data_IF_311168103053
#
_entry.id   IF_311168103053
#
_cell.length_a   1.000
_cell.length_b   1.000
_cell.length_c   1.000
_cell.angle_alpha   90.00
_cell.angle_beta   90.00
_cell.angle_gamma   90.00
#
_symmetry.space_group_name_H-M   'P 1'
#
loop_
_entity.id
_entity.type
_entity.pdbx_description
1 polymer ?
#
# COMPACT_ATOMS: atom_id res chain seq x y z
N UNK A 1 10.86 -11.07 3.74
CA UNK A 1 10.23 -11.94 4.21
C UNK A 1 8.91 -12.48 3.41
N UNK A 2 9.18 -13.85 3.59
CA UNK A 2 7.54 -13.85 2.96
C UNK A 2 6.94 -14.32 3.69
N UNK A 3 5.45 -13.76 3.74
CA UNK A 3 4.51 -14.02 5.17
C UNK A 3 3.24 -14.68 4.62
N UNK A 4 2.63 -15.25 5.57
CA UNK A 4 1.57 -16.62 5.45
C UNK A 4 0.19 -15.17 5.18
N UNK A 5 -0.17 -14.03 5.88
CA UNK A 5 -1.49 -13.67 5.84
C UNK A 5 -0.96 -11.95 5.77
N UNK A 6 -1.98 -11.42 5.52
CA UNK A 6 -2.01 -9.52 5.88
C UNK A 6 -2.23 -9.36 7.09
N UNK A 7 -2.51 -9.63 8.31
CA UNK A 7 -2.67 -9.78 10.07
C UNK A 7 -1.58 -10.13 10.11
N UNK A 8 -0.73 -11.37 9.82
CA UNK A 8 0.66 -11.55 10.09
C UNK A 8 1.53 -10.57 9.80
N UNK A 9 1.55 -9.61 8.99
CA UNK A 9 2.37 -8.59 8.87
C UNK A 9 2.55 -7.98 10.11
N UNK A 10 1.32 -7.05 10.37
CA UNK A 10 1.38 -6.24 11.72
C UNK A 10 2.48 -7.10 12.47
N UNK A 11 2.41 -8.78 13.18
CA UNK A 11 2.82 -9.68 13.82
C UNK A 11 4.07 -9.02 13.77
N UNK A 12 4.79 -9.02 12.76
CA UNK A 12 5.98 -9.23 12.43
C UNK A 12 6.36 -8.03 12.51
N UNK A 13 5.85 -6.83 11.94
CA UNK A 13 6.23 -5.07 12.11
C UNK A 13 6.37 -5.16 13.56
N UNK A 14 5.84 -5.60 14.50
CA UNK A 14 5.40 -5.79 16.45
C UNK A 14 6.74 -6.04 16.59
N UNK A 15 7.32 -7.34 16.16
CA UNK A 15 7.67 -7.79 16.90
C UNK A 15 8.99 -7.27 16.37
N UNK A 16 9.81 -6.40 15.28
CA UNK A 16 11.27 -6.51 15.39
C UNK A 16 11.39 -4.92 15.90
N UNK A 17 9.78 -4.15 15.73
CA UNK A 17 9.70 -2.97 16.46
C UNK A 17 10.01 -2.64 17.72
N UNK A 18 9.48 -4.06 18.21
CA UNK A 18 10.06 -4.11 20.27
C UNK A 18 11.73 -3.71 20.13
N UNK A 19 12.17 -4.10 19.19
CA UNK A 19 13.96 -4.65 19.52
C UNK A 19 14.37 -3.83 18.78
N UNK A 20 14.40 -3.24 17.81
CA UNK A 20 14.81 -3.23 16.26
C UNK A 20 14.16 -1.79 15.83
N UNK A 21 15.59 -0.92 15.73
CA UNK A 21 15.25 0.62 15.07
C UNK A 21 14.98 0.56 13.41
N UNK A 22 13.94 0.07 13.34
CA UNK A 22 13.20 -0.07 12.10
C UNK A 22 13.69 1.79 10.87
N UNK A 23 13.78 1.33 9.95
CA UNK A 23 14.50 2.79 9.03
C UNK A 23 13.24 2.29 8.01
N UNK A 24 12.84 1.35 7.50
CA UNK A 24 11.55 1.02 6.16
C UNK A 24 11.23 -0.58 7.03
N UNK A 25 9.76 -0.14 6.81
CA UNK A 25 9.11 -1.41 6.54
C UNK A 25 7.84 -0.79 5.58
N UNK A 26 8.30 -2.15 4.59
CA UNK A 26 7.16 -2.43 3.20
C UNK A 26 6.58 -3.52 3.46
N UNK A 27 5.34 -3.12 2.41
CA UNK A 27 5.24 -4.59 1.95
C UNK A 27 4.54 -5.01 0.55
N UNK A 28 4.15 -5.80 -0.07
CA UNK A 28 3.74 -6.10 -1.08
C UNK A 28 2.87 -7.64 -1.46
N UNK A 29 2.61 -7.45 -2.18
CA UNK A 29 1.13 -9.01 -2.65
C UNK A 29 1.85 -9.63 -3.58
N UNK A 30 1.88 -10.85 -3.24
CA UNK A 30 2.39 -12.17 -4.51
C UNK A 30 2.42 -11.70 -5.96
N UNK A 31 0.77 -11.31 -6.43
CA UNK A 31 0.95 -10.17 -7.60
C UNK A 31 1.70 -9.55 -7.61
N UNK A 32 2.30 -7.95 -6.93
CA UNK A 32 2.77 -7.27 -6.90
C UNK A 32 4.29 -7.85 -7.83
N UNK A 33 4.96 -9.16 -6.61
CA UNK A 33 5.89 -9.41 -7.09
C UNK A 33 6.46 -10.31 -8.22
N UNK A 34 5.47 -10.83 -9.06
CA UNK A 34 5.13 -11.68 -10.25
C UNK A 34 5.28 -10.64 -11.04
N UNK A 35 4.47 -9.79 -11.18
CA UNK A 35 4.34 -8.50 -12.05
C UNK A 35 5.54 -8.16 -12.59
N UNK A 36 6.53 -7.54 -11.11
CA UNK A 36 7.84 -6.57 -11.15
C UNK A 36 8.75 -8.21 -11.74
N UNK A 37 8.95 -9.47 -11.63
CA UNK A 37 9.41 -10.50 -11.90
C UNK A 37 9.80 -10.81 -13.36
N UNK A 38 8.47 -10.78 -13.35
CA UNK A 38 8.07 -10.98 -15.18
C UNK A 38 8.43 -9.77 -16.29
N UNK A 39 8.34 -8.68 -15.70
CA UNK A 39 8.32 -7.37 -16.61
C UNK A 39 9.73 -6.72 -16.45
N UNK A 40 10.35 -7.04 -15.44
CA UNK A 40 11.91 -6.11 -15.31
C UNK A 40 12.88 -7.10 -15.55
N UNK A 41 12.95 -8.64 -14.94
CA UNK A 41 13.45 -9.36 -15.17
C UNK A 41 14.16 -9.62 -14.27
N UNK A 42 13.85 -9.10 -12.40
CA UNK A 42 14.64 -9.67 -11.52
C UNK A 42 14.15 -11.11 -10.99
N UNK A 43 15.28 -11.46 -10.08
CA UNK A 43 15.16 -12.82 -9.90
C UNK A 43 14.02 -12.25 -8.61
N UNK A 44 13.62 -13.46 -8.29
CA UNK A 44 12.61 -14.24 -6.71
C UNK A 44 13.92 -14.03 -5.46
N UNK A 45 13.79 -13.21 -4.43
CA UNK A 45 14.42 -13.15 -3.57
C UNK A 45 14.25 -14.83 -2.49
N UNK A 46 13.07 -15.56 -2.86
CA UNK A 46 13.89 -16.51 -2.52
C UNK A 46 12.84 -17.78 -3.29
N UNK A 47 12.34 -19.49 -3.36
CA UNK A 47 11.68 -19.97 -3.85
C UNK A 47 10.36 -20.23 -3.62
N UNK A 48 10.37 -20.13 -1.98
CA UNK A 48 9.09 -19.93 -1.46
C UNK A 48 7.61 -19.54 -1.77
N UNK A 49 6.77 -19.07 -2.60
CA UNK A 49 5.60 -18.31 -2.74
C UNK A 49 4.91 -18.28 -1.69
N UNK A 50 5.16 -16.80 -0.88
CA UNK A 50 4.08 -16.56 0.21
C UNK A 50 3.09 -15.54 -0.13
N UNK A 51 2.11 -15.52 -0.17
CA UNK A 51 0.83 -14.22 -0.08
C UNK A 51 1.12 -12.83 -0.22
N UNK A 52 2.06 -13.07 1.01
CA UNK A 52 2.51 -11.44 0.65
C UNK A 52 4.03 -11.19 1.32
N UNK A 53 4.66 -10.25 0.89
CA UNK A 53 6.34 -10.25 1.08
C UNK A 53 6.24 -8.83 2.35
N UNK A 54 6.97 -9.11 3.27
CA UNK A 54 7.79 -7.69 3.79
C UNK A 54 9.64 -7.37 3.73
N UNK A 55 9.01 -6.12 3.58
CA UNK A 55 10.84 -5.52 2.69
C UNK A 55 11.37 -4.69 4.70
N UNK A 56 12.15 -5.44 5.65
CA UNK A 56 12.37 -4.40 6.38
C UNK A 56 13.85 -3.67 6.02
N UNK A 57 14.16 -2.14 6.54
CA UNK A 57 15.58 -1.83 6.72
C UNK A 57 15.74 -1.37 7.99
N UNK A 58 16.95 -1.91 8.63
CA UNK A 58 17.47 -1.34 9.87
C UNK A 58 18.73 -0.97 9.87
N UNK A 59 19.39 0.25 10.65
CA UNK A 59 20.85 0.30 10.86
C UNK A 59 21.91 -0.84 11.03
N UNK A 60 22.87 -1.46 11.09
CA UNK A 60 23.68 -2.29 11.57
C UNK A 60 24.68 -1.55 11.87
N UNK A 61 25.09 -0.45 12.95
CA UNK A 61 25.77 -0.18 13.23
C UNK A 61 26.45 -0.79 14.24
N UNK A 62 25.80 -1.77 15.14
CA UNK A 62 26.37 -2.77 16.05
C UNK A 62 26.31 -3.96 15.74
N UNK A 63 27.09 -4.73 15.53
CA UNK A 63 26.98 -6.57 15.32
C UNK A 63 25.71 -7.09 16.00
N UNK A 64 24.90 -6.73 17.60
CA UNK A 64 24.17 -7.10 18.27
C UNK A 64 22.89 -7.08 17.57
N UNK A 65 22.66 -6.01 16.32
CA UNK A 65 21.45 -5.36 16.01
C UNK A 65 20.89 -6.75 14.65
N UNK A 66 22.55 -7.04 14.00
CA UNK A 66 21.82 -8.36 13.35
C UNK A 66 21.68 -9.72 13.49
N UNK A 67 22.27 -10.20 14.97
CA UNK A 67 21.93 -10.97 15.75
C UNK A 67 20.70 -10.95 16.53
N UNK A 68 19.88 -10.25 17.04
CA UNK A 68 18.61 -9.55 17.06
C UNK A 68 17.62 -9.83 15.64
N UNK A 69 17.91 -9.55 15.11
CA UNK A 69 17.12 -9.84 13.45
C UNK A 69 17.50 -10.99 13.20
N UNK A 70 18.22 -11.85 13.24
CA UNK A 70 18.22 -13.17 12.72
C UNK A 70 17.54 -13.69 13.55
N UNK A 71 17.48 -13.70 15.52
CA UNK A 71 16.58 -14.00 16.07
C UNK A 71 15.40 -14.08 16.49
N UNK A 72 14.95 -12.78 15.98
CA UNK A 72 13.42 -12.63 15.06
C UNK A 72 12.48 -12.99 14.37
N UNK A 73 13.92 -13.05 13.45
CA UNK A 73 13.64 -14.09 12.30
C UNK A 73 12.78 -15.22 12.67
N UNK A 74 13.96 -16.24 13.12
CA UNK A 74 13.58 -17.85 13.61
C UNK A 74 12.30 -17.59 14.17
N UNK A 75 12.39 -16.60 15.48
CA UNK A 75 11.01 -16.72 16.24
C UNK A 75 9.67 -16.24 15.48
N UNK A 76 9.60 -15.32 14.50
CA UNK A 76 8.49 -15.18 13.56
C UNK A 76 8.20 -16.93 12.66
N UNK A 77 9.32 -17.63 12.32
CA UNK A 77 9.05 -18.64 11.57
C UNK A 77 8.91 -19.81 12.49
N UNK A 78 8.85 -19.87 13.54
CA UNK A 78 8.48 -21.03 14.76
C UNK A 78 7.03 -20.61 14.88
N UNK A 79 6.54 -19.51 14.69
CA UNK A 79 5.07 -18.81 14.78
C UNK A 79 4.17 -19.05 13.86
N UNK A 80 5.10 -19.73 12.47
CA UNK A 80 4.50 -19.61 11.25
C UNK A 80 4.19 -18.32 10.65
N UNK A 81 4.45 -17.37 11.06
CA UNK A 81 4.38 -15.83 10.64
C UNK A 81 4.90 -15.65 9.38
N UNK A 82 6.29 -16.21 9.56
CA UNK A 82 7.24 -16.07 7.88
C UNK A 82 7.41 -17.62 7.71
N UNK A 83 7.50 -17.48 6.14
CA UNK A 83 7.31 -18.67 5.16
C UNK A 83 8.99 -18.91 5.25
N UNK A 84 9.54 -17.62 4.89
CA UNK A 84 10.68 -17.36 4.29
C UNK A 84 11.43 -16.35 4.18
N UNK A 85 12.50 -16.12 4.15
CA UNK A 85 13.75 -15.05 4.40
C UNK A 85 14.50 -14.78 3.61
N UNK A 86 15.19 -13.72 3.47
CA UNK A 86 17.06 -13.58 2.99
C UNK A 86 16.93 -12.23 3.81
N UNK A 87 18.49 -12.40 4.20
CA UNK A 87 19.03 -11.03 4.90
C UNK A 87 20.01 -10.56 3.77
N UNK A 88 19.95 -9.54 3.50
CA UNK A 88 21.26 -9.13 2.35
C UNK A 88 22.60 -8.38 3.29
N UNK A 89 23.80 -9.21 2.48
CA UNK A 89 24.98 -9.15 2.86
C UNK A 89 25.84 -8.65 2.61
N UNK A 90 25.04 -7.40 1.59
CA UNK A 90 26.00 -6.38 0.52
C UNK A 90 25.08 -5.01 0.86
N UNK A 91 25.73 -4.06 0.26
CA UNK A 91 24.57 -2.98 -0.49
C UNK A 91 23.91 -3.09 -1.84
N UNK A 92 24.39 -4.36 -2.53
CA UNK A 92 23.88 -4.42 -3.54
C UNK A 92 23.19 -5.36 -3.84
N UNK A 93 23.11 -6.53 -2.38
CA UNK A 93 22.01 -7.05 -2.48
C UNK A 93 20.84 -6.36 -1.61
N UNK A 94 20.68 -5.36 -0.93
CA UNK A 94 20.00 -4.19 -0.23
C UNK A 94 19.19 -3.88 -1.73
N UNK A 95 19.91 -3.10 -2.45
CA UNK A 95 19.07 -2.27 -3.65
C UNK A 95 18.70 -3.57 -4.87
N UNK A 96 18.84 -4.43 -4.80
CA UNK A 96 18.44 -5.49 -5.05
C UNK A 96 17.10 -6.30 -4.60
N UNK A 97 16.85 -6.18 -3.61
CA UNK A 97 15.79 -6.38 -3.00
C UNK A 97 15.00 -4.87 -2.41
N UNK A 98 15.46 -3.71 -2.54
CA UNK A 98 14.67 -2.87 -2.57
C UNK A 98 13.77 -2.45 -4.31
N UNK A 99 14.55 -2.94 -5.58
CA UNK A 99 13.86 -3.30 -6.49
C UNK A 99 12.82 -3.85 -6.73
N UNK A 100 13.03 -4.71 -6.25
CA UNK A 100 11.47 -5.42 -5.75
C UNK A 100 10.04 -4.86 -5.55
N UNK A 101 10.31 -3.76 -4.47
CA UNK A 101 9.27 -3.17 -4.22
C UNK A 101 9.41 -1.58 -4.69
N UNK A 102 9.95 -1.26 -5.53
CA UNK A 102 9.97 0.36 -5.71
C UNK A 102 9.63 0.25 -7.09
N UNK A 103 9.63 -0.86 -7.81
CA UNK A 103 9.60 -1.15 -9.68
C UNK A 103 8.34 -1.45 -9.39
N UNK A 104 7.62 -1.54 -8.66
CA UNK A 104 6.26 -1.84 -8.11
C UNK A 104 5.19 -0.64 -9.20
N UNK A 105 4.89 0.36 -8.46
CA UNK A 105 4.28 1.45 -9.74
C UNK A 105 4.54 1.65 -11.05
N UNK A 106 6.09 1.46 -11.24
CA UNK A 106 6.35 1.82 -12.48
C UNK A 106 6.12 0.44 -13.47
N UNK A 107 6.35 -0.52 -13.07
CA UNK A 107 5.84 -2.00 -13.32
C UNK A 107 4.11 -2.05 -14.05
N UNK A 108 3.42 -1.78 -12.81
CA UNK A 108 2.02 -1.79 -13.02
C UNK A 108 1.68 -0.76 -14.24
N UNK A 109 2.68 0.57 -14.95
CA UNK A 109 1.91 1.28 -15.97
C UNK A 109 1.00 0.57 -16.99
N UNK A 110 2.07 -0.68 -17.60
CA UNK A 110 1.65 -1.34 -18.68
C UNK A 110 0.19 -1.66 -18.34
N UNK A 111 -0.34 -2.12 -17.55
CA UNK A 111 -1.45 -2.74 -17.13
C UNK A 111 -2.72 -2.00 -17.37
N UNK A 112 -2.65 -0.51 -17.12
CA UNK A 112 -3.60 0.18 -17.33
C UNK A 112 -4.07 0.42 -15.69
N UNK A 113 -3.13 0.92 -14.67
CA UNK A 113 -3.82 0.35 -13.72
C UNK A 113 -4.67 1.68 -12.82
N UNK A 114 -5.96 1.51 -11.89
CA UNK A 114 -6.73 2.23 -11.86
C UNK A 114 -6.17 2.29 -10.00
N UNK A 115 -5.15 3.46 -9.76
CA UNK A 115 -4.62 3.81 -8.91
C UNK A 115 -5.39 4.10 -7.64
N UNK A 116 -5.38 3.87 -6.51
CA UNK A 116 -5.39 4.13 -5.19
C UNK A 116 -4.91 4.28 -4.06
N UNK A 117 -4.44 5.72 -3.81
CA UNK A 117 -3.33 5.79 -2.50
C UNK A 117 -4.32 6.23 -1.14
N UNK A 118 -4.47 5.20 -0.28
CA UNK A 118 -5.61 5.29 0.98
C UNK A 118 -4.91 5.36 1.94
N UNK A 119 -5.48 5.33 3.41
CA UNK A 119 -4.91 5.60 4.79
C UNK A 119 -5.96 4.65 5.31
N UNK A 120 -5.31 3.90 6.36
CA UNK A 120 -6.50 3.29 7.44
C UNK A 120 -5.78 3.06 8.79
N UNK A 121 -6.26 3.02 9.71
CA UNK A 121 -5.45 3.04 11.10
C UNK A 121 -4.94 1.56 11.16
N UNK A 122 -3.72 1.37 11.25
CA UNK A 122 -2.95 0.28 11.43
C UNK A 122 -3.51 -0.65 11.95
N UNK A 123 -4.24 -0.78 12.95
CA UNK A 123 -5.37 -1.88 13.64
C UNK A 123 -6.40 -2.31 13.16
N UNK A 124 -6.67 -1.18 12.05
CA UNK A 124 -8.34 -1.49 11.00
C UNK A 124 -7.64 -2.14 9.92
N UNK A 125 -6.72 -2.57 9.35
CA UNK A 125 -6.46 -2.76 8.17
C UNK A 125 -6.54 -3.79 7.57
N UNK A 126 -6.26 -5.37 8.55
CA UNK A 126 -6.99 -6.95 8.26
C UNK A 126 -8.28 -6.42 7.34
N UNK A 127 -9.47 -5.77 8.39
CA UNK A 127 -10.25 -6.26 8.16
C UNK A 127 -10.69 -5.28 6.87
N UNK A 128 -10.03 -4.23 6.79
CA UNK A 128 -10.16 -3.06 5.57
C UNK A 128 -10.14 -3.60 4.20
N UNK A 129 -8.55 -4.31 4.32
CA UNK A 129 -8.58 -5.44 3.32
C UNK A 129 -9.23 -6.57 3.08
N UNK A 130 -9.50 -7.20 3.85
CA UNK A 130 -10.43 -8.13 3.80
C UNK A 130 -12.15 -8.00 3.03
N UNK A 131 -12.39 -6.70 3.89
CA UNK A 131 -13.87 -6.11 3.27
C UNK A 131 -13.83 -5.61 1.91
N UNK A 132 -12.59 -5.48 0.70
CA UNK A 132 -12.41 -5.18 -0.18
C UNK A 132 -12.67 -5.88 -1.04
N UNK A 133 -11.64 -7.19 -0.79
CA UNK A 133 -11.43 -8.55 -1.04
C UNK A 133 -12.98 -9.55 -1.64
N UNK A 134 -13.29 -9.12 -0.38
CA UNK A 134 -14.56 -9.93 -0.56
C UNK A 134 -15.79 -9.05 -1.18
N UNK A 135 -15.91 -7.75 -1.60
CA UNK A 135 -16.65 -6.77 -2.90
C UNK A 135 -15.74 -6.70 -3.88
N UNK A 136 -14.47 -6.98 -4.29
CA UNK A 136 -14.17 -7.28 -5.54
C UNK A 136 -14.66 -8.80 -5.68
N UNK A 137 -14.36 -10.00 -5.08
CA UNK A 137 -14.54 -11.52 -5.32
C UNK A 137 -16.57 -11.12 -6.02
N UNK A 138 -17.08 -10.57 -5.20
CA UNK A 138 -18.57 -10.52 -5.47
C UNK A 138 -18.94 -9.93 -6.83
N UNK A 139 -18.86 -8.54 -6.72
CA UNK A 139 -19.27 -7.49 -7.59
C UNK A 139 -18.22 -7.11 -8.99
N UNK A 140 -16.73 -7.25 -8.87
CA UNK A 140 -15.93 -7.82 -9.69
C UNK A 140 -14.58 -8.27 -9.73
N UNK A 141 -15.19 -10.04 -10.31
CA UNK A 141 -14.49 -10.50 -10.30
C UNK A 141 -13.17 -10.57 -11.17
N UNK A 142 -13.10 -10.06 -12.19
CA UNK A 142 -12.55 -10.00 -13.04
C UNK A 142 -11.55 -8.91 -12.86
N UNK A 143 -11.26 -8.06 -11.82
CA UNK A 143 -10.30 -7.15 -11.09
C UNK A 143 -8.98 -8.05 -10.93
N UNK A 144 -8.03 -8.04 -11.41
CA UNK A 144 -6.97 -8.33 -10.45
C UNK A 144 -6.30 -7.16 -9.86
N UNK A 145 -6.29 -7.31 -8.03
CA UNK A 145 -6.04 -6.13 -7.09
C UNK A 145 -4.42 -6.59 -6.85
N UNK A 146 -3.37 -5.49 -7.04
CA UNK A 146 -2.36 -5.37 -6.68
C UNK A 146 -2.22 -4.41 -5.12
N UNK A 147 -1.87 -5.32 -4.06
CA UNK A 147 -1.71 -4.20 -2.73
C UNK A 147 -0.14 -4.08 -2.72
N UNK A 148 0.39 -3.01 -2.50
CA UNK A 148 1.82 -3.08 -1.32
C UNK A 148 1.33 -1.20 -0.47
N UNK A 149 2.67 -0.95 -0.38
CA UNK A 149 2.05 -0.02 1.01
C UNK A 149 3.26 0.13 1.95
N UNK A 150 3.50 1.47 3.05
CA UNK A 150 3.70 1.61 3.90
C UNK A 150 3.44 1.10 4.79
N UNK A 151 3.60 0.00 5.30
CA UNK A 151 2.91 -0.66 6.93
C UNK A 151 2.62 0.27 8.45
N UNK A 152 4.13 1.03 8.16
CA UNK A 152 4.51 1.78 9.29
C UNK A 152 3.64 3.02 9.72
N UNK A 153 2.81 3.73 8.42
CA UNK A 153 2.29 4.97 8.43
C UNK A 153 1.04 4.69 8.10
N UNK A 154 0.20 3.75 8.18
CA UNK A 154 -0.89 3.46 7.60
C UNK A 154 -1.26 3.12 6.33
N UNK A 155 -0.83 3.57 5.33
CA UNK A 155 -0.68 3.89 3.77
C UNK A 155 -0.94 2.37 2.52
N UNK A 156 -1.89 2.55 2.37
CA UNK A 156 -2.08 1.26 1.25
C UNK A 156 -2.40 1.88 0.01
N UNK A 157 -1.44 1.01 -1.04
CA UNK A 157 -1.73 1.44 -2.54
C UNK A 157 -2.23 0.25 -2.97
N UNK A 158 -3.17 0.48 -3.16
CA UNK A 158 -4.40 -0.44 -4.19
C UNK A 158 -3.99 0.01 -5.13
N UNK A 159 -3.76 -0.72 -6.47
CA UNK A 159 -4.24 -1.15 -7.35
C UNK A 159 -5.36 -1.85 -8.25
N UNK A 160 -5.69 -1.65 -9.40
CA UNK A 160 -6.64 -2.73 -10.03
C UNK A 160 -6.07 -2.66 -11.29
N UNK A 161 -6.20 -3.72 -11.94
CA UNK A 161 -5.45 -3.91 -13.52
C UNK A 161 -6.91 -4.22 -14.46
N UNK A 162 -6.29 -3.40 -15.41
CA UNK A 162 -7.62 -3.51 -16.29
C UNK A 162 -7.48 -5.09 -16.89
N UNK A 163 -8.45 -5.87 -16.89
CA UNK A 163 -8.70 -6.88 -17.16
C UNK A 163 -8.93 -7.26 -18.81
N UNK A 164 -8.39 -7.74 -19.58
CA UNK A 164 -8.15 -7.67 -21.51
C UNK A 164 -9.52 -7.82 -21.77
N UNK A 165 -10.93 -8.51 -21.40
CA UNK A 165 -11.87 -8.23 -21.86
C UNK A 165 -12.68 -7.36 -21.53
N UNK A 166 -12.49 -5.61 -21.16
CA UNK A 166 -12.65 -4.60 -21.20
C UNK A 166 -11.78 -3.67 -21.64
N UNK A 167 -12.59 -2.77 -22.40
CA UNK A 167 -11.80 -1.50 -22.86
C UNK A 167 -11.78 -0.49 -22.24
N UNK A 168 -10.75 0.32 -22.19
CA UNK A 168 -10.29 1.42 -20.95
C UNK A 168 -11.53 1.74 -20.54
N UNK A 169 -12.45 2.34 -21.51
CA UNK A 169 -14.17 3.17 -21.20
C UNK A 169 -14.88 2.67 -19.92
N UNK A 170 -14.98 1.31 -20.77
CA UNK A 170 -15.82 0.50 -19.73
C UNK A 170 -14.97 0.07 -18.16
N UNK A 171 -13.82 0.32 -18.34
CA UNK A 171 -12.78 -0.09 -17.25
C UNK A 171 -13.04 1.07 -16.06
N UNK A 172 -12.91 2.31 -16.76
CA UNK A 172 -13.01 3.12 -16.29
C UNK A 172 -14.26 3.67 -15.91
N UNK A 173 -15.90 3.80 -16.07
CA UNK A 173 -16.76 3.66 -15.59
C UNK A 173 -16.96 2.15 -14.30
N UNK A 174 -16.52 1.28 -14.30
CA UNK A 174 -16.82 0.13 -13.51
C UNK A 174 -15.70 0.49 -11.91
N UNK A 175 -14.32 1.47 -12.37
CA UNK A 175 -13.22 1.68 -11.30
C UNK A 175 -14.28 3.02 -10.65
N UNK A 176 -15.42 3.60 -11.11
CA UNK A 176 -15.56 5.22 -10.79
C UNK A 176 -17.03 4.22 -9.86
N UNK A 177 -17.52 3.75 -10.14
CA UNK A 177 -18.33 2.96 -9.35
C UNK A 177 -17.69 2.14 -7.65
N UNK A 178 -16.73 1.55 -8.50
CA UNK A 178 -16.06 1.18 -6.61
C UNK A 178 -15.44 1.94 -6.69
N UNK A 179 -15.27 3.12 -6.79
CA UNK A 179 -14.60 3.92 -5.78
C UNK A 179 -15.31 4.57 -5.05
N UNK A 180 -16.90 4.44 -4.92
CA UNK A 180 -17.79 5.17 -4.39
C UNK A 180 -17.75 4.40 -3.49
N UNK A 181 -17.85 2.66 -3.35
CA UNK A 181 -18.10 1.74 -2.51
C UNK A 181 -17.03 1.53 -1.48
N UNK A 182 -15.60 1.91 -2.24
CA UNK A 182 -14.16 2.16 -1.62
C UNK A 182 -14.31 3.37 -0.71
N UNK A 183 -14.85 4.29 -1.42
CA UNK A 183 -14.92 5.80 -0.07
C UNK A 183 -15.98 5.07 0.84
N UNK A 184 -16.67 4.93 1.09
CA UNK A 184 -17.85 4.22 1.76
C UNK A 184 -17.12 3.44 3.04
N UNK A 185 -16.32 2.16 2.56
CA UNK A 185 -15.46 2.07 2.92
C UNK A 185 -14.65 2.75 4.14
N UNK A 186 -13.47 3.57 3.36
CA UNK A 186 -12.68 4.36 4.32
C UNK A 186 -13.30 4.95 5.16
N UNK A 187 -14.42 5.74 4.71
CA UNK A 187 -15.28 6.41 5.73
C UNK A 187 -15.49 5.63 7.47
N UNK A 188 -16.16 4.72 6.93
CA UNK A 188 -16.60 3.47 7.59
C UNK A 188 -15.25 2.89 8.59
N UNK A 189 -14.19 2.63 7.99
CA UNK A 189 -12.49 2.79 9.24
C UNK A 189 -11.67 3.93 9.40
N UNK A 190 -12.55 4.59 8.91
CA UNK A 190 -11.86 6.15 9.88
C UNK A 190 -10.59 6.88 8.74
N UNK A 191 -10.89 6.12 7.57
CA UNK A 191 -9.27 6.30 6.88
C UNK A 191 -9.37 7.67 5.92
N UNK A 192 -8.33 7.87 5.11
CA UNK A 192 -8.10 8.88 4.14
C UNK A 192 -8.08 8.41 2.74
N UNK A 193 -8.81 9.00 1.98
CA UNK A 193 -8.74 8.51 0.29
C UNK A 193 -7.62 9.30 -0.36
N UNK A 194 -6.91 10.00 0.50
CA UNK A 194 -5.37 10.36 0.36
C UNK A 194 -4.36 10.25 1.10
N UNK A 195 -3.48 9.29 1.09
CA UNK A 195 -2.56 9.08 2.21
C UNK A 195 -1.30 9.85 2.03
N UNK A 196 -0.67 9.98 0.51
CA UNK A 196 0.41 11.31 0.52
C UNK A 196 0.18 11.87 -0.55
N UNK A 197 -0.43 11.52 -1.87
CA UNK A 197 -0.49 12.04 -3.09
C UNK A 197 -1.45 13.13 -2.69
N UNK A 198 -2.02 13.55 -1.85
CA UNK A 198 -2.66 14.45 -2.13
C UNK A 198 -3.86 14.56 -2.95
N UNK A 199 -4.59 15.15 -2.79
CA UNK A 199 -6.90 15.26 -3.12
C UNK A 199 -6.60 16.07 -5.02
N UNK A 200 -5.92 17.35 -5.01
CA UNK A 200 -5.70 17.60 -6.23
C UNK A 200 -7.02 17.57 -6.75
N UNK A 201 -7.12 17.36 -8.38
CA UNK A 201 -8.48 17.30 -9.13
C UNK A 201 -9.19 16.27 -9.14
N UNK A 202 -8.39 14.85 -8.84
CA UNK A 202 -8.63 13.63 -8.80
C UNK A 202 -9.77 13.25 -7.59
N UNK A 203 -9.25 13.26 -6.59
CA UNK A 203 -9.78 13.05 -5.05
C UNK A 203 -10.62 14.29 -4.62
N UNK A 204 -11.18 15.29 -5.08
CA UNK A 204 -11.97 16.23 -4.71
C UNK A 204 -13.51 15.62 -4.41
N UNK A 205 -14.03 15.11 -5.44
CA UNK A 205 -14.76 14.66 -5.87
C UNK A 205 -15.48 13.45 -4.44
N UNK A 206 -14.04 12.87 -4.04
CA UNK A 206 -14.35 12.21 -2.91
C UNK A 206 -13.97 12.11 -1.57
N UNK A 207 -13.79 13.64 -1.49
CA UNK A 207 -12.86 13.95 -0.33
C UNK A 207 -13.88 13.95 1.22
N UNK A 208 -15.37 14.28 0.85
CA UNK A 208 -15.92 13.58 1.88
C UNK A 208 -16.65 12.86 2.28
N UNK A 209 -15.86 11.45 2.28
CA UNK A 209 -15.56 10.60 2.84
C UNK A 209 -14.42 10.39 3.50
N UNK A 210 -13.13 11.80 3.77
CA UNK A 210 -12.21 11.73 4.95
C UNK A 210 -12.07 12.85 5.48
N UNK A 211 -13.26 14.07 5.11
CA UNK A 211 -13.32 15.02 6.11
C UNK A 211 -15.19 15.43 6.12
N UNK A 212 -15.28 16.10 7.33
CA UNK A 212 -16.41 16.16 7.34
C UNK A 212 -16.86 17.56 6.60
N UNK A 213 -18.04 18.14 6.30
CA UNK A 213 -18.46 19.51 6.07
C UNK A 213 -18.09 20.28 6.39
N UNK A 214 -17.95 20.34 8.11
CA UNK A 214 -17.28 21.66 8.55
C UNK A 214 -15.98 21.68 8.40
N UNK A 215 -15.15 20.30 8.39
CA UNK A 215 -13.66 20.58 7.77
C UNK A 215 -13.59 21.05 6.57
N UNK A 216 -14.09 20.44 5.46
CA UNK A 216 -14.48 20.89 4.03
C UNK A 216 -14.22 23.09 4.20
N UNK A 217 -15.76 23.43 5.14
CA UNK A 217 -15.55 24.53 5.20
C UNK A 217 -14.17 25.82 5.27
N UNK A 218 -13.85 24.98 6.86
CA UNK A 218 -12.68 25.41 7.22
C UNK A 218 -11.24 25.76 6.35
N UNK A 219 -11.46 24.56 5.49
CA UNK A 219 -10.58 24.68 4.72
C UNK A 219 -10.46 25.76 3.51
N UNK A 220 -11.70 25.58 3.08
CA UNK A 220 -11.82 27.01 2.19
C UNK A 220 -11.63 28.18 2.61
N UNK A 221 -12.29 28.54 4.12
CA UNK A 221 -11.72 29.88 4.90
C UNK A 221 -10.42 30.29 4.76
N UNK A 222 -9.43 28.96 5.31
CA UNK A 222 -8.14 29.24 5.56
C UNK A 222 -7.28 29.75 3.62
N UNK A 223 -8.43 28.48 2.55
CA UNK A 223 -7.74 28.88 1.48
C UNK A 223 -8.01 30.40 0.99
N UNK A 224 -9.06 30.68 1.82
CA UNK A 224 -9.17 32.81 1.56
C UNK A 224 -7.94 33.36 1.70
N UNK A 225 -7.84 32.76 3.19
CA UNK A 225 -6.72 33.98 4.00
C UNK A 225 -5.62 34.33 3.24
N UNK A 226 -5.00 33.09 2.44
CA UNK A 226 -4.02 32.94 1.59
C UNK A 226 -3.94 33.41 0.28
N UNK A 227 -5.79 33.12 -0.29
CA UNK A 227 -5.34 33.29 -1.82
C UNK A 227 -6.45 33.44 -1.84
N UNK A 228 -7.09 35.20 -1.72
CA UNK A 228 -8.33 35.99 -1.56
C UNK A 228 -8.63 36.18 -2.90
N UNK A 229 -7.88 36.07 -3.64
CA UNK A 229 -8.59 36.43 -5.54
C UNK A 229 -8.45 35.14 -5.83
N UNK A 230 -8.28 33.85 -5.30
CA UNK A 230 -8.48 32.36 -6.05
C UNK A 230 -7.42 31.77 -7.47
N UNK A 231 -6.56 32.29 -7.39
CA UNK A 231 -5.53 32.29 -8.25
C UNK A 231 -4.56 31.15 -8.33
N UNK A 232 -4.32 30.62 -6.98
CA UNK A 232 -3.13 29.86 -6.69
C UNK A 232 -4.08 27.94 -6.72
N UNK A 233 -3.91 27.39 -7.92
CA UNK A 233 -4.18 26.66 -8.01
C UNK A 233 -5.51 25.89 -7.89
N UNK A 234 -6.26 26.93 -9.04
CA UNK A 234 -7.81 26.99 -9.20
C UNK A 234 -8.72 25.83 -9.36
N UNK A 235 -9.99 25.57 -8.88
CA UNK A 235 -10.49 24.02 -8.92
C UNK A 235 -9.59 22.99 -8.10
N UNK A 236 -8.60 22.91 -7.65
CA UNK A 236 -8.22 21.83 -7.05
C UNK A 236 -8.00 21.89 -5.58
N UNK A 237 -8.22 20.53 -4.73
CA UNK A 237 -8.24 20.04 -3.48
C UNK A 237 -10.10 20.80 -2.71
N UNK A 238 -10.40 22.11 -3.06
CA UNK A 238 -11.77 22.48 -2.90
C UNK A 238 -12.17 23.51 -3.56
N UNK A 239 -13.29 24.13 -3.75
CA UNK A 239 -13.72 25.72 -4.56
C UNK A 239 -13.53 26.58 -4.09
#
# INVERSE_FOLDING_TARGET
LGIDSFPTILEVLKAFSAEINLTAFEFFSQVALDKVINFRGHNAPFKTKAPFYALLEFESSEGSVLDTGLRLFDECMDKGWVLDGVMSQSLRQAESLWKLREDISETLWQYEPFKNDISVLMSRMPEFIESVEIIIEQKYPYFELVWYGHIGDGNLHLNILKPENLTSAQFVERCSNFSKVLGELIAKYGGSVSAEHGVGLLKKAVLHYSRTEAEINLMCEVKKVFDPNGILNPGKLID
#
